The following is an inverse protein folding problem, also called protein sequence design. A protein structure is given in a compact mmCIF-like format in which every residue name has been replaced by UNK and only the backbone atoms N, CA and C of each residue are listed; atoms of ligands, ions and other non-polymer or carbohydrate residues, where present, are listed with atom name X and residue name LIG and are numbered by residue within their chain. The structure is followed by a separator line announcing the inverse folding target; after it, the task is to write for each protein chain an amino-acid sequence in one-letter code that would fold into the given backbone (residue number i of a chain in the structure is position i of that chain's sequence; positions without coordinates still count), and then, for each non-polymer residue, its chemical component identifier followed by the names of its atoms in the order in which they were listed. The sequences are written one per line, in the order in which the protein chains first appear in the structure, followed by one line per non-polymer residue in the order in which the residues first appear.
data_IF_695426292797
#
_entry.id   IF_695426292797
#
_cell.length_a   1.000
_cell.length_b   1.000
_cell.length_c   1.000
_cell.angle_alpha   90.00
_cell.angle_beta   90.00
_cell.angle_gamma   90.00
#
_symmetry.space_group_name_H-M   'P 1'
#
loop_
_entity.id
_entity.type
_entity.pdbx_description
1 polymer ?
#
# COMPACT_ATOMS: atom_id res chain seq x y z
N UNK A 1 -12.38 -17.84 4.40
CA UNK A 1 -11.91 -17.80 2.79
C UNK A 1 -11.78 -16.10 2.23
N UNK A 2 -10.75 -15.99 1.69
CA UNK A 2 -10.55 -14.49 1.64
C UNK A 2 -11.79 -14.05 0.59
N UNK A 3 -12.38 -12.51 0.62
CA UNK A 3 -13.90 -12.02 -0.07
C UNK A 3 -12.90 -11.84 -1.24
N UNK A 4 -13.69 -11.59 -2.24
CA UNK A 4 -12.49 -10.82 -3.55
C UNK A 4 -11.81 -10.02 -3.35
N UNK A 5 -12.52 -9.43 -3.22
CA UNK A 5 -11.77 -7.82 -3.11
C UNK A 5 -10.63 -8.16 -1.86
N UNK A 6 -11.08 -8.86 -1.02
CA UNK A 6 -9.43 -9.23 -0.04
C UNK A 6 -8.26 -9.72 -1.27
N UNK A 7 -8.84 -10.56 -1.83
CA UNK A 7 -7.81 -11.38 -2.88
C UNK A 7 -6.82 -10.16 -3.53
N UNK A 8 -7.96 -9.61 -4.20
CA UNK A 8 -6.81 -8.60 -4.92
C UNK A 8 -6.71 -7.45 -4.09
N UNK A 9 -6.71 -6.93 -3.49
CA UNK A 9 -5.88 -6.01 -2.51
C UNK A 9 -4.33 -7.13 -1.72
N UNK A 10 -4.53 -8.15 -2.02
CA UNK A 10 -3.30 -9.02 -1.45
C UNK A 10 -2.25 -9.19 -2.50
N UNK A 11 -2.63 -9.34 -3.67
CA UNK A 11 -2.16 -9.35 -4.74
C UNK A 11 -1.43 -8.20 -5.27
N UNK A 12 -1.83 -7.41 -5.03
CA UNK A 12 -1.63 -5.84 -5.26
C UNK A 12 -0.02 -5.67 -3.90
N UNK A 13 -0.64 -5.78 -2.78
CA UNK A 13 0.66 -5.41 -1.78
C UNK A 13 1.76 -6.78 -2.16
N UNK A 14 1.02 -7.59 -2.69
CA UNK A 14 2.70 -9.13 -2.94
C UNK A 14 3.40 -8.01 -3.96
N UNK A 15 2.67 -7.79 -5.08
CA UNK A 15 3.22 -7.02 -6.27
C UNK A 15 4.19 -6.00 -6.29
N UNK A 16 3.31 -5.07 -5.44
CA UNK A 16 4.71 -4.01 -4.81
C UNK A 16 5.58 -4.02 -3.90
N UNK A 17 5.48 -4.98 -3.15
CA UNK A 17 6.70 -5.14 -2.14
C UNK A 17 7.65 -6.49 -2.44
N UNK A 18 7.27 -6.66 -3.59
CA UNK A 18 8.28 -7.57 -4.96
C UNK A 18 8.86 -6.51 -5.78
N UNK A 19 8.45 -5.61 -6.21
CA UNK A 19 8.96 -4.35 -7.04
C UNK A 19 8.23 -4.79 -8.79
N UNK A 20 7.07 -5.58 -8.01
CA UNK A 20 6.24 -6.74 -9.73
C UNK A 20 5.88 -5.08 -9.82
N UNK A 21 6.34 -3.94 -10.61
CA UNK A 21 5.89 -2.83 -11.01
C UNK A 21 4.66 -2.67 -12.35
N UNK A 22 4.22 -3.84 -13.59
CA UNK A 22 3.67 -3.74 -14.01
C UNK A 22 2.36 -4.62 -13.83
N UNK A 23 2.56 -5.60 -12.77
CA UNK A 23 1.63 -6.24 -11.88
C UNK A 23 0.79 -5.19 -11.30
N UNK A 24 1.67 -4.59 -10.29
CA UNK A 24 1.02 -3.69 -9.87
C UNK A 24 0.18 -2.54 -10.41
N UNK A 25 0.74 -1.58 -11.50
CA UNK A 25 -0.21 -1.28 -12.22
C UNK A 25 -1.43 -1.99 -12.70
N UNK A 26 -1.38 -3.14 -13.39
CA UNK A 26 -2.50 -4.23 -13.84
C UNK A 26 -3.67 -3.87 -13.11
N UNK A 27 -3.59 -4.05 -11.87
CA UNK A 27 -4.75 -3.95 -10.34
C UNK A 27 -4.75 -2.76 -10.31
N UNK A 28 -4.41 -1.54 -11.16
CA UNK A 28 -5.33 -0.45 -10.81
C UNK A 28 -6.19 0.20 -11.84
N UNK A 29 -7.49 0.72 -11.51
CA UNK A 29 -7.79 1.70 -12.49
C UNK A 29 -7.20 2.65 -12.93
N UNK A 30 -7.53 3.34 -14.43
CA UNK A 30 -6.78 4.04 -14.80
C UNK A 30 -6.56 5.77 -14.35
N UNK A 31 -8.17 5.53 -13.77
CA UNK A 31 -8.60 6.31 -13.04
C UNK A 31 -8.34 6.79 -11.26
N UNK A 32 -7.45 5.78 -10.91
CA UNK A 32 -7.49 5.47 -9.31
C UNK A 32 -7.10 6.73 -8.44
N UNK A 33 -7.67 6.97 -7.22
CA UNK A 33 -7.42 7.75 -6.59
C UNK A 33 -7.27 7.59 -5.35
N UNK A 34 -6.02 8.09 -4.74
CA UNK A 34 -5.72 7.40 -3.53
C UNK A 34 -5.41 8.16 -2.31
N UNK A 35 -5.61 8.00 -1.05
CA UNK A 35 -4.74 9.49 -0.34
C UNK A 35 -4.32 8.45 0.81
N UNK A 36 -2.95 9.08 1.39
CA UNK A 36 -2.20 8.78 2.43
C UNK A 36 -2.35 9.63 3.67
N UNK A 37 -2.52 9.08 4.48
CA UNK A 37 -2.25 10.44 5.99
C UNK A 37 -1.03 9.39 6.63
N UNK A 38 -0.24 10.34 6.96
CA UNK A 38 0.25 10.38 8.37
C UNK A 38 0.69 11.59 8.90
N UNK A 39 1.50 11.45 10.20
CA UNK A 39 2.00 12.62 10.90
C UNK A 39 3.56 12.15 10.83
N UNK A 40 3.48 10.63 10.78
CA UNK A 40 5.13 10.40 11.30
C UNK A 40 6.37 10.82 10.20
N UNK A 41 6.81 10.76 11.39
CA UNK A 41 8.95 10.78 10.80
C UNK A 41 9.18 11.74 9.65
N UNK A 42 8.03 12.62 9.22
CA UNK A 42 8.28 13.77 8.70
C UNK A 42 7.93 13.51 6.99
N UNK A 43 7.37 11.92 6.68
CA UNK A 43 6.60 11.95 5.82
C UNK A 43 5.43 12.69 5.66
N UNK A 44 5.00 12.62 4.31
CA UNK A 44 3.78 13.87 3.60
C UNK A 44 2.99 12.42 2.96
N UNK A 45 1.77 12.87 4.20
CA UNK A 45 0.65 12.96 3.52
C UNK A 45 0.43 13.22 1.97
N UNK A 46 -1.01 13.01 0.93
CA UNK A 46 -0.94 13.37 -0.22
C UNK A 46 -2.40 12.59 -0.59
N UNK A 47 -2.91 13.29 -1.60
CA UNK A 47 -3.79 12.84 -2.80
C UNK A 47 -3.07 12.19 -4.35
N UNK A 48 -3.45 11.03 -4.99
CA UNK A 48 -3.28 10.51 -6.09
C UNK A 48 -4.06 10.69 -7.02
N UNK A 49 -4.07 11.27 -7.64
CA UNK A 49 -4.86 11.06 -9.04
C UNK A 49 -4.40 10.30 -10.26
N UNK A 50 -4.76 9.18 -10.89
CA UNK A 50 -4.37 8.55 -11.67
C UNK A 50 -3.57 7.74 -11.07
N UNK A 51 -3.58 6.49 -12.47
CA UNK A 51 -2.48 5.02 -12.15
C UNK A 51 -1.24 6.10 -12.18
N UNK A 52 -0.91 6.84 -13.30
CA UNK A 52 0.77 7.60 -13.67
C UNK A 52 1.13 8.43 -12.18
N UNK A 53 0.30 8.61 -10.97
CA UNK A 53 1.07 9.67 -10.40
C UNK A 53 0.87 8.87 -9.19
N UNK A 54 -0.05 7.68 -8.98
CA UNK A 54 0.25 7.13 -7.91
C UNK A 54 1.35 6.02 -8.51
N UNK A 55 1.86 5.67 -9.37
CA UNK A 55 3.19 4.76 -9.92
C UNK A 55 4.48 5.34 -9.29
N UNK A 56 4.30 6.71 -9.43
CA UNK A 56 5.00 7.58 -9.34
C UNK A 56 5.61 7.47 -7.68
N UNK A 57 4.71 8.03 -7.10
CA UNK A 57 4.62 7.66 -5.37
C UNK A 57 4.76 6.34 -5.12
N UNK A 58 4.33 5.22 -5.63
CA UNK A 58 4.38 4.12 -5.19
C UNK A 58 5.61 3.55 -4.68
N UNK A 59 6.58 3.80 -6.52
CA UNK A 59 7.86 3.04 -6.80
C UNK A 59 9.05 4.29 -5.67
N UNK A 60 8.84 5.27 -5.90
CA UNK A 60 9.87 6.67 -4.68
C UNK A 60 9.70 5.58 -3.19
N UNK A 61 8.13 5.52 -2.80
CA UNK A 61 8.14 4.79 -1.29
C UNK A 61 8.79 3.87 -1.12
N UNK A 62 8.66 2.87 -2.07
CA UNK A 62 9.07 1.39 -1.90
C UNK A 62 10.37 0.85 -1.62
N UNK A 63 11.50 2.34 -2.01
CA UNK A 63 12.47 2.51 -2.14
C UNK A 63 13.23 2.43 -0.69
N UNK A 64 12.24 2.51 0.13
CA UNK A 64 12.60 2.67 1.65
C UNK A 64 12.21 1.42 2.57
N UNK A 65 11.43 0.36 1.86
CA UNK A 65 11.22 -0.48 2.08
C UNK A 65 11.95 -1.40 2.14
N UNK A 66 12.22 -2.37 3.14
CA UNK A 66 13.23 -3.41 3.09
C UNK A 66 12.58 -4.86 2.20
N UNK A 67 13.41 -5.42 1.69
CA UNK A 67 12.95 -6.39 0.86
C UNK A 67 12.42 -7.47 1.66
N UNK A 68 11.59 -7.73 1.52
CA UNK A 68 11.24 -9.41 2.30
C UNK A 68 10.30 -8.75 3.61
N UNK A 69 10.49 -7.25 4.11
CA UNK A 69 9.44 -7.37 5.45
C UNK A 69 8.71 -6.72 5.65
N UNK A 70 7.61 -7.08 4.38
CA UNK A 70 6.15 -6.89 4.54
C UNK A 70 5.29 -7.96 4.97
N UNK A 71 4.68 -7.48 6.04
CA UNK A 71 4.05 -8.29 6.64
C UNK A 71 2.48 -8.36 7.10
N UNK A 72 1.35 -8.84 6.60
CA UNK A 72 0.22 -9.05 6.42
C UNK A 72 -0.31 -9.57 8.17
N UNK A 73 -0.89 -8.54 8.84
CA UNK A 73 -1.22 -8.92 10.22
C UNK A 73 -2.59 -9.08 10.02
N UNK A 74 -3.53 -8.52 8.98
CA UNK A 74 -5.19 -8.39 9.31
C UNK A 74 -5.51 -8.50 8.20
N UNK A 75 -6.72 -8.94 8.04
CA UNK A 75 -7.59 -8.92 6.34
C UNK A 75 -9.17 -8.65 6.70
N UNK A 76 -9.74 -8.10 5.92
CA UNK A 76 -11.26 -7.81 6.41
C UNK A 76 -11.71 -7.02 5.19
N UNK A 77 -12.99 -7.85 4.54
CA UNK A 77 -13.16 -7.24 3.16
C UNK A 77 -14.37 -8.04 3.22
N UNK A 78 -15.15 -7.72 1.66
CA UNK A 78 -16.42 -8.07 1.19
C UNK A 78 -16.24 -8.27 -0.43
N UNK A 79 -16.85 -8.05 -1.41
CA UNK A 79 -17.45 -7.86 -2.56
C UNK A 79 -16.25 -7.06 -3.57
N UNK A 80 -16.49 -5.52 -2.59
CA UNK A 80 -15.38 -4.68 -3.06
C UNK A 80 -14.98 -3.68 -2.32
N UNK A 81 -14.43 -4.29 -1.10
CA UNK A 81 -13.79 -3.33 0.49
C UNK A 81 -13.22 -4.32 0.70
N UNK A 82 -11.90 -3.92 1.05
CA UNK A 82 -11.06 -4.69 1.47
C UNK A 82 -10.39 -3.92 2.62
N UNK A 83 -10.17 -4.53 4.09
CA UNK A 83 -9.54 -3.35 4.68
C UNK A 83 -7.98 -4.39 5.35
N UNK A 84 -6.53 -3.70 4.68
CA UNK A 84 -5.60 -4.95 5.19
C UNK A 84 -4.26 -3.67 6.00
N UNK A 85 -3.77 -4.53 7.10
CA UNK A 85 -2.97 -4.18 7.96
C UNK A 85 -1.86 -5.01 7.83
N UNK A 86 -0.74 -4.67 8.01
CA UNK A 86 0.74 -4.59 6.98
C UNK A 86 1.54 -4.05 7.19
N UNK A 87 2.44 -4.51 8.20
CA UNK A 87 3.72 -3.95 8.93
C UNK A 87 4.91 -4.40 8.19
N UNK A 88 5.92 -2.71 7.86
CA UNK A 88 7.61 -3.07 7.27
C UNK A 88 8.44 -2.44 8.22
N UNK A 89 9.72 -2.82 7.22
CA UNK A 89 10.73 -2.10 8.14
C UNK A 89 11.18 -1.24 7.15
N UNK A 90 11.30 -0.05 7.66
CA UNK A 90 12.27 1.43 6.65
C UNK A 90 13.52 1.68 7.00
N UNK A 91 14.27 1.75 6.14
CA UNK A 91 15.52 2.85 6.42
C UNK A 91 15.73 4.46 6.45
N UNK A 92 15.85 5.03 7.95
CA UNK A 92 16.01 6.26 8.46
C UNK A 92 17.02 6.64 7.31
N UNK A 93 17.63 6.34 6.40
CA UNK A 93 19.46 7.08 5.44
C UNK A 93 20.31 6.48 5.83
N UNK A 94 21.12 7.07 5.20
CA UNK A 94 22.83 6.38 5.37
C UNK A 94 22.97 6.39 7.04
N UNK A 95 23.47 5.08 7.25
CA UNK A 95 23.42 4.97 8.36
C UNK A 95 22.58 4.92 10.33
N UNK A 96 20.94 5.11 9.32
CA UNK A 96 20.76 5.08 10.12
C UNK A 96 19.58 3.98 10.47
N UNK A 97 18.77 3.89 11.22
CA UNK A 97 18.67 3.01 11.95
C UNK A 97 17.06 2.45 11.51
N UNK A 98 16.95 1.08 11.08
CA UNK A 98 15.42 0.38 10.58
C UNK A 98 14.84 0.54 11.50
N UNK A 99 13.58 0.98 10.76
CA UNK A 99 11.67 1.34 12.26
C UNK A 99 11.03 0.39 11.58
N UNK A 100 10.35 -0.21 12.24
CA UNK A 100 8.97 -0.67 11.92
C UNK A 100 8.00 0.15 11.84
N UNK A 101 7.14 0.07 10.61
CA UNK A 101 6.05 1.28 10.55
C UNK A 101 4.90 0.00 10.35
N UNK A 102 3.69 0.76 11.02
CA UNK A 102 2.54 0.03 10.39
C UNK A 102 1.87 0.93 9.36
N UNK A 103 0.98 -0.19 8.25
CA UNK A 103 0.44 0.51 7.64
C UNK A 103 -1.58 -0.07 7.49
N UNK A 104 -2.35 0.29 7.25
CA UNK A 104 -4.03 0.30 7.52
C UNK A 104 -4.42 0.71 5.61
N UNK A 105 -3.88 -0.01 5.19
CA UNK A 105 -4.67 -0.18 3.49
C UNK A 105 -6.49 -0.34 3.50
N UNK A 106 -7.03 0.92 2.82
CA UNK A 106 -8.70 0.36 2.41
C UNK A 106 -8.77 0.71 1.44
N UNK A 107 -9.71 -0.34 0.37
CA UNK A 107 -9.10 -0.44 -0.85
C UNK A 107 -10.85 -0.77 -1.17
N UNK A 108 -11.24 0.00 -2.63
CA UNK A 108 -12.11 0.03 -3.12
C UNK A 108 -12.25 -0.68 -4.33
N UNK A 109 -12.82 -1.43 -4.95
CA UNK A 109 -12.65 -2.07 -6.03
C UNK A 109 -14.11 -2.32 -7.19
N UNK A 110 -14.04 -1.77 -8.43
CA UNK A 110 -15.04 -1.25 -9.28
C UNK A 110 -15.20 -2.61 -9.75
N UNK A 111 -16.18 -2.35 -10.89
CA UNK A 111 -16.74 -3.42 -11.68
C UNK A 111 -16.10 -4.07 -12.70
N UNK A 112 -14.77 -3.77 -12.68
CA UNK A 112 -13.63 -4.46 -13.56
C UNK A 112 -12.84 -5.10 -12.46
N UNK A 113 -13.36 -5.01 -11.58
CA UNK A 113 -11.86 -6.00 -10.50
C UNK A 113 -10.97 -5.04 -10.30
N UNK A 114 -10.43 -3.84 -10.57
CA UNK A 114 -9.97 -2.99 -10.43
C UNK A 114 -9.48 -1.85 -9.25
N UNK A 115 -8.84 -2.20 -8.53
CA UNK A 115 -8.42 -1.12 -7.40
C UNK A 115 -9.01 0.57 -7.46
N UNK A 116 -10.39 1.16 -7.59
CA UNK A 116 -10.28 2.29 -7.82
C UNK A 116 -10.00 3.48 -6.83
N UNK A 117 -9.93 2.96 -5.71
CA UNK A 117 -9.84 3.85 -4.20
C UNK A 117 -8.75 3.37 -3.51
N UNK A 118 -8.01 4.09 -2.83
CA UNK A 118 -6.92 3.61 -1.83
C UNK A 118 -6.64 4.14 -0.58
N UNK A 119 -7.20 4.34 0.48
CA UNK A 119 -7.12 4.79 1.81
C UNK A 119 -5.85 4.05 2.63
N UNK A 120 -4.88 5.19 2.32
CA UNK A 120 -3.93 4.50 3.65
C UNK A 120 -3.48 5.66 4.94
N UNK A 121 -3.30 4.92 6.04
CA UNK A 121 -2.49 6.15 7.02
C UNK A 121 -1.44 4.62 7.36
N UNK A 122 -0.44 4.90 7.88
CA UNK A 122 0.45 4.78 8.32
C UNK A 122 1.49 5.52 9.39
N UNK A 123 2.00 4.69 10.45
CA UNK A 123 2.68 5.26 11.71
C UNK A 123 3.60 4.02 12.33
N UNK A 124 4.45 5.16 13.06
CA UNK A 124 5.59 4.60 13.38
C UNK A 124 5.19 2.96 14.95
N UNK A 125 5.44 2.08 14.75
CA UNK A 125 5.47 1.01 15.53
C UNK A 125 6.59 1.12 16.92
N UNK A 126 6.17 1.37 18.05
CA UNK A 126 7.02 1.57 19.24
C UNK A 126 7.61 0.47 19.21
N UNK A 127 9.01 0.07 19.49
CA UNK A 127 9.81 -0.83 19.55
C UNK A 127 9.54 -1.17 21.13
#
# INVERSE_FOLDING_TARGET
MASPAVEIALSHIEAWSRHDWEKTRELLAPDVHATVTTTELGFRGGDLNGVDDYMERKMKAARLIEPGSVEVLSTVGDERNALVTVTFEIGLGPGGAMVTMARACLYLIDDHKKIKEERDAFFLLKK
#
